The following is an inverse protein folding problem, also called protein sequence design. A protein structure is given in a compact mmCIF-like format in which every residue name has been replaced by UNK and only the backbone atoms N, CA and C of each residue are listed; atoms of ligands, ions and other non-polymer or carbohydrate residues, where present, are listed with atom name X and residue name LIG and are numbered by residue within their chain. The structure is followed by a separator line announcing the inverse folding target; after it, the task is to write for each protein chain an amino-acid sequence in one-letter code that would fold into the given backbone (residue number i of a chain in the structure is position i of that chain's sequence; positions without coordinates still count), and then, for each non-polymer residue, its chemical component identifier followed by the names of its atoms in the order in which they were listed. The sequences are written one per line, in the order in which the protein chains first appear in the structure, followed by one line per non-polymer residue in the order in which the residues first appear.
data_IF_396099744716
#
_entry.id   IF_396099744716
#
_cell.length_a   1.000
_cell.length_b   1.000
_cell.length_c   1.000
_cell.angle_alpha   90.00
_cell.angle_beta   90.00
_cell.angle_gamma   90.00
#
_symmetry.space_group_name_H-M   'P 1'
#
loop_
_entity.id
_entity.type
_entity.pdbx_description
1 polymer ?
#
# COMPACT_ATOMS: atom_id res chain seq x y z
N UNK A 1 -3.47 18.20 -22.13
CA UNK A 1 -2.35 16.81 -22.11
C UNK A 1 -2.68 16.15 -20.98
N UNK A 2 -2.37 14.95 -21.64
CA UNK A 2 -2.80 13.69 -20.87
C UNK A 2 -1.76 14.27 -19.86
N UNK A 3 -2.41 13.43 -18.53
CA UNK A 3 -1.10 13.60 -17.39
C UNK A 3 -0.38 12.34 -17.60
N UNK A 4 1.16 12.13 -17.30
CA UNK A 4 1.32 10.60 -17.40
C UNK A 4 0.85 9.92 -16.00
N UNK A 5 0.17 8.96 -16.63
CA UNK A 5 -0.16 7.69 -15.88
C UNK A 5 0.53 7.59 -14.44
N UNK A 6 0.07 6.85 -13.56
CA UNK A 6 0.83 6.37 -12.23
C UNK A 6 1.61 5.04 -13.23
N UNK A 7 2.79 5.38 -11.97
CA UNK A 7 3.68 4.19 -12.43
C UNK A 7 4.34 3.85 -11.15
N UNK A 8 3.88 2.10 -10.57
CA UNK A 8 4.39 1.40 -9.45
C UNK A 8 5.72 0.59 -9.95
N UNK A 9 6.54 1.17 -9.17
CA UNK A 9 8.11 0.76 -9.82
C UNK A 9 8.12 -0.94 -8.62
N UNK A 10 9.20 -1.31 -9.43
CA UNK A 10 9.37 -3.05 -8.43
C UNK A 10 10.51 -3.42 -9.36
N UNK A 11 10.86 -4.61 -8.40
CA UNK A 11 12.41 -5.04 -8.57
C UNK A 11 12.49 -6.93 -8.59
N UNK A 12 12.89 -7.27 -9.67
CA UNK A 12 12.73 -8.59 -9.84
C UNK A 12 13.87 -9.18 -9.12
N UNK A 13 14.34 -10.25 -8.15
CA UNK A 13 15.00 -10.58 -7.62
C UNK A 13 14.92 -12.21 -7.99
N UNK A 14 16.15 -12.77 -7.82
CA UNK A 14 16.92 -14.03 -8.31
C UNK A 14 16.14 -15.53 -6.77
N UNK A 15 16.10 -14.53 -6.01
CA UNK A 15 15.52 -15.30 -4.95
C UNK A 15 14.77 -14.69 -4.16
N UNK A 16 14.36 -15.24 -2.97
CA UNK A 16 13.17 -15.00 -1.94
C UNK A 16 14.11 -13.59 -1.44
N UNK A 17 15.38 -12.92 -1.43
CA UNK A 17 16.03 -12.13 -0.60
C UNK A 17 16.37 -11.33 -1.86
N UNK A 18 16.50 -9.78 -1.20
CA UNK A 18 16.69 -8.34 -1.90
C UNK A 18 18.24 -8.55 -2.53
N UNK A 19 18.65 -9.13 -1.55
CA UNK A 19 20.45 -9.54 -2.49
C UNK A 19 20.78 -9.69 -4.06
N UNK A 20 19.97 -10.04 -4.85
CA UNK A 20 20.13 -10.35 -5.70
C UNK A 20 19.21 -10.09 -6.72
N UNK A 21 19.27 -8.24 -6.76
CA UNK A 21 18.27 -7.77 -8.20
C UNK A 21 18.72 -8.01 -9.60
N UNK A 22 18.14 -8.16 -10.20
CA UNK A 22 17.67 -8.41 -11.76
C UNK A 22 17.57 -7.48 -12.37
N UNK A 23 18.20 -6.36 -12.93
CA UNK A 23 18.00 -5.05 -13.43
C UNK A 23 17.98 -5.50 -14.44
N UNK A 24 17.10 -4.29 -15.47
CA UNK A 24 16.37 -4.49 -16.80
C UNK A 24 17.57 -4.04 -17.73
N UNK A 25 17.60 -4.94 -18.69
CA UNK A 25 18.69 -4.99 -20.03
C UNK A 25 19.69 -5.41 -19.65
N UNK A 26 19.74 -6.07 -18.63
CA UNK A 26 21.19 -7.01 -17.94
C UNK A 26 21.28 -8.32 -17.57
N UNK A 27 22.34 -8.89 -18.60
CA UNK A 27 22.12 -9.88 -18.18
C UNK A 27 22.65 -10.46 -16.69
N UNK A 28 21.17 -11.38 -15.81
CA UNK A 28 21.50 -11.88 -14.54
C UNK A 28 21.53 -13.52 -14.72
N UNK A 29 23.01 -14.02 -14.48
CA UNK A 29 24.17 -14.98 -14.42
C UNK A 29 22.96 -15.96 -12.80
N UNK A 30 22.23 -16.84 -12.75
CA UNK A 30 22.29 -17.92 -11.80
C UNK A 30 23.46 -18.69 -11.71
N UNK A 31 24.06 -18.98 -11.97
CA UNK A 31 25.68 -19.60 -11.78
C UNK A 31 26.55 -19.37 -10.48
N UNK A 32 26.49 -18.23 -10.72
CA UNK A 32 28.05 -17.39 -9.42
C UNK A 32 27.54 -17.61 -7.83
N UNK A 33 26.19 -17.69 -7.86
CA UNK A 33 25.89 -17.52 -6.58
C UNK A 33 25.32 -19.27 -5.81
N UNK A 34 25.17 -20.26 -6.64
CA UNK A 34 24.47 -21.26 -6.59
C UNK A 34 23.24 -20.86 -6.72
N UNK A 35 22.37 -20.13 -7.22
CA UNK A 35 20.74 -19.82 -7.51
C UNK A 35 20.43 -20.97 -8.37
N UNK A 36 21.00 -21.50 -9.40
CA UNK A 36 20.76 -22.39 -10.41
C UNK A 36 20.23 -23.69 -9.85
N UNK A 37 21.53 -23.58 -8.69
CA UNK A 37 21.19 -25.26 -7.74
C UNK A 37 20.18 -25.42 -6.73
N UNK A 38 20.46 -24.00 -6.04
CA UNK A 38 19.35 -24.15 -4.93
C UNK A 38 17.69 -23.87 -5.68
N UNK A 39 17.61 -23.59 -6.69
CA UNK A 39 16.34 -23.41 -7.39
C UNK A 39 15.79 -25.04 -8.12
N UNK A 40 17.25 -25.84 -8.22
CA UNK A 40 16.74 -26.89 -8.15
C UNK A 40 17.20 -27.56 -10.27
N UNK A 41 17.14 -26.10 -10.75
CA UNK A 41 17.57 -26.61 -12.33
C UNK A 41 18.54 -27.27 -12.48
N UNK A 42 19.59 -27.68 -11.85
CA UNK A 42 20.75 -28.64 -12.44
C UNK A 42 20.82 -29.70 -12.27
N UNK A 43 19.43 -30.39 -11.47
CA UNK A 43 19.86 -32.14 -10.82
C UNK A 43 18.10 -31.84 -10.97
N UNK A 44 17.99 -34.07 -11.35
CA UNK A 44 17.15 -34.87 -11.63
C UNK A 44 16.77 -34.52 -13.09
N UNK A 45 15.88 -35.73 -13.25
CA UNK A 45 14.87 -35.63 -14.72
C UNK A 45 13.68 -34.59 -14.42
N UNK A 46 13.40 -34.44 -15.77
CA UNK A 46 11.99 -33.74 -15.64
C UNK A 46 11.80 -32.17 -16.14
N UNK A 47 10.87 -30.95 -16.15
CA UNK A 47 10.61 -29.89 -16.51
C UNK A 47 11.46 -29.04 -15.12
N UNK A 48 11.70 -28.00 -15.56
CA UNK A 48 12.68 -27.34 -14.46
C UNK A 48 12.27 -25.72 -14.74
N UNK A 49 11.44 -25.42 -13.22
CA UNK A 49 10.88 -24.22 -13.20
C UNK A 49 11.91 -22.96 -12.43
N UNK A 50 12.19 -21.97 -13.00
CA UNK A 50 12.59 -20.90 -12.33
C UNK A 50 12.05 -20.05 -11.30
N UNK A 51 11.88 -19.85 -10.19
CA UNK A 51 10.96 -19.12 -9.54
C UNK A 51 11.81 -17.71 -9.79
N UNK A 52 10.94 -16.89 -9.84
CA UNK A 52 11.16 -15.34 -9.87
C UNK A 52 10.41 -14.36 -8.51
N UNK A 53 11.06 -13.60 -8.05
CA UNK A 53 10.79 -13.08 -6.96
C UNK A 53 10.29 -11.67 -7.45
N UNK A 54 8.98 -10.49 -6.86
CA UNK A 54 8.87 -9.88 -7.12
C UNK A 54 8.96 -8.56 -5.85
N UNK A 55 9.40 -7.82 -5.69
CA UNK A 55 9.52 -6.21 -4.96
C UNK A 55 8.96 -5.28 -5.00
N UNK A 56 7.60 -4.76 -4.68
CA UNK A 56 7.48 -3.33 -5.10
C UNK A 56 8.35 -2.43 -4.42
N UNK A 57 8.41 -1.32 -4.60
CA UNK A 57 8.94 0.04 -4.22
C UNK A 57 8.09 0.56 -2.84
N UNK A 58 8.55 0.63 -2.17
CA UNK A 58 7.77 1.51 -1.40
C UNK A 58 7.95 2.91 -1.73
N UNK A 59 6.50 3.34 -0.96
CA UNK A 59 6.17 5.20 -1.90
C UNK A 59 5.67 5.64 -2.64
N UNK A 60 5.95 4.46 -3.68
CA UNK A 60 4.96 4.98 -4.87
C UNK A 60 3.27 5.24 -4.70
N UNK A 61 3.31 6.43 -5.42
CA UNK A 61 1.74 7.59 -4.89
C UNK A 61 1.08 7.05 -6.18
N UNK A 62 0.37 6.16 -6.08
CA UNK A 62 -0.52 5.51 -7.35
C UNK A 62 -2.14 5.46 -6.79
N UNK A 63 -3.14 5.69 -7.96
CA UNK A 63 -4.46 4.95 -7.82
C UNK A 63 -4.64 3.76 -7.46
N UNK A 64 -5.79 3.72 -6.88
CA UNK A 64 -6.36 2.44 -6.86
C UNK A 64 -6.46 1.70 -8.40
N UNK A 65 -6.51 0.59 -8.81
CA UNK A 65 -6.25 -0.09 -10.02
C UNK A 65 -5.42 -1.55 -10.27
N UNK A 66 -5.97 -2.25 -11.48
CA UNK A 66 -5.06 -3.24 -11.45
C UNK A 66 -3.53 -2.71 -12.29
N UNK A 67 -2.77 -2.50 -12.25
CA UNK A 67 -1.43 -2.26 -12.89
C UNK A 67 -0.87 -3.57 -13.55
N UNK A 68 -0.64 -3.76 -15.04
CA UNK A 68 -0.17 -4.87 -15.51
C UNK A 68 1.23 -4.55 -16.31
N UNK A 69 1.89 -5.72 -16.86
CA UNK A 69 3.07 -5.41 -17.67
C UNK A 69 3.40 -6.39 -18.49
N UNK A 70 3.87 -6.84 -19.32
CA UNK A 70 4.11 -7.94 -20.00
C UNK A 70 5.86 -7.81 -19.75
N UNK A 71 6.56 -8.80 -19.23
CA UNK A 71 7.81 -8.64 -19.39
C UNK A 71 8.55 -10.12 -20.29
N UNK A 72 9.18 -9.37 -21.09
CA UNK A 72 10.35 -9.80 -21.82
C UNK A 72 11.19 -11.03 -21.24
N UNK A 73 11.41 -11.97 -21.14
CA UNK A 73 12.73 -12.66 -20.75
C UNK A 73 13.32 -13.59 -21.91
N UNK A 74 14.48 -13.05 -21.71
CA UNK A 74 15.44 -13.58 -22.77
C UNK A 74 16.36 -14.46 -21.97
N UNK A 75 16.07 -16.24 -22.19
CA UNK A 75 16.73 -16.91 -21.76
C UNK A 75 17.50 -17.85 -21.86
N UNK A 76 18.93 -18.04 -21.99
CA UNK A 76 19.99 -18.89 -22.12
C UNK A 76 20.45 -19.58 -21.60
N UNK A 77 21.01 -20.72 -21.81
CA UNK A 77 21.76 -21.81 -20.54
C UNK A 77 23.00 -22.21 -21.35
N UNK A 78 24.19 -22.47 -20.11
CA UNK A 78 25.56 -24.02 -20.95
C UNK A 78 25.60 -24.27 -19.39
N UNK A 79 25.15 -25.12 -19.01
CA UNK A 79 25.47 -26.15 -17.83
C UNK A 79 26.00 -27.50 -18.33
N UNK A 80 26.49 -27.84 -17.43
CA UNK A 80 27.51 -28.99 -17.32
C UNK A 80 26.32 -30.45 -16.56
N UNK A 81 25.89 -31.44 -17.29
CA UNK A 81 24.57 -32.61 -16.81
C UNK A 81 25.38 -33.72 -16.39
N UNK A 82 26.76 -33.77 -16.54
CA UNK A 82 27.41 -34.78 -16.13
C UNK A 82 29.24 -34.73 -16.27
N UNK A 83 29.67 -36.09 -16.02
CA UNK A 83 31.15 -36.14 -15.36
C UNK A 83 32.08 -35.31 -16.01
N UNK A 84 32.64 -34.60 -15.07
CA UNK A 84 33.49 -33.55 -15.66
C UNK A 84 34.93 -34.30 -14.73
N UNK A 85 35.97 -33.69 -15.07
CA UNK A 85 37.47 -33.85 -14.49
C UNK A 85 37.97 -32.49 -14.57
N UNK A 86 38.33 -31.65 -13.46
CA UNK A 86 38.69 -30.48 -13.36
C UNK A 86 37.35 -29.21 -13.82
N UNK A 87 37.99 -28.96 -14.89
CA UNK A 87 37.59 -27.65 -15.43
C UNK A 87 36.46 -28.15 -16.77
N UNK A 88 36.56 -29.33 -17.37
CA UNK A 88 36.42 -30.36 -18.35
C UNK A 88 35.31 -31.09 -17.79
N UNK A 89 34.26 -30.32 -18.63
CA UNK A 89 32.47 -30.85 -18.98
C UNK A 89 32.30 -31.90 -20.06
N UNK A 90 32.28 -32.76 -20.09
CA UNK A 90 32.28 -33.79 -21.16
C UNK A 90 30.98 -33.97 -21.87
N UNK A 91 29.90 -33.94 -20.64
CA UNK A 91 28.18 -33.30 -20.87
C UNK A 91 27.64 -31.84 -21.06
N UNK A 92 27.59 -31.41 -21.56
CA UNK A 92 26.85 -30.32 -21.46
C UNK A 92 25.59 -30.56 -22.00
N UNK A 93 24.45 -29.43 -21.79
CA UNK A 93 23.16 -28.70 -22.15
C UNK A 93 23.59 -27.43 -21.87
N UNK A 94 23.48 -26.81 -23.80
CA UNK A 94 23.77 -25.79 -23.61
C UNK A 94 22.46 -24.95 -25.06
N UNK A 95 22.26 -24.11 -24.33
CA UNK A 95 21.13 -23.06 -26.21
C UNK A 95 21.91 -21.79 -25.22
N UNK A 96 22.88 -21.46 -26.20
CA UNK A 96 23.24 -20.13 -26.48
C UNK A 96 22.52 -18.67 -27.06
N UNK A 97 21.88 -19.45 -27.79
CA UNK A 97 20.59 -18.77 -28.90
C UNK A 97 19.83 -18.25 -27.57
N UNK A 98 19.37 -16.88 -27.34
CA UNK A 98 18.15 -16.06 -26.28
C UNK A 98 16.83 -16.32 -26.67
N UNK A 99 16.10 -17.48 -26.16
CA UNK A 99 14.68 -18.03 -25.87
C UNK A 99 13.59 -16.79 -25.74
N UNK A 100 13.15 -15.85 -26.07
CA UNK A 100 12.48 -15.02 -25.13
C UNK A 100 11.17 -15.18 -25.16
N UNK A 101 10.67 -15.52 -23.85
CA UNK A 101 9.79 -15.51 -22.88
C UNK A 101 8.92 -14.15 -22.53
N UNK A 102 7.75 -14.63 -22.88
CA UNK A 102 6.27 -13.11 -22.08
C UNK A 102 5.78 -13.34 -21.18
N UNK A 103 6.62 -13.16 -19.69
CA UNK A 103 5.93 -12.90 -18.30
C UNK A 103 4.91 -11.86 -17.97
N UNK A 104 3.50 -12.01 -17.94
CA UNK A 104 2.59 -11.03 -17.65
C UNK A 104 2.72 -11.08 -16.17
N UNK A 105 3.01 -10.01 -15.98
CA UNK A 105 3.00 -9.33 -14.13
C UNK A 105 1.65 -8.56 -13.91
N UNK A 106 0.82 -8.66 -12.69
CA UNK A 106 -0.33 -8.06 -12.28
C UNK A 106 -0.35 -7.65 -10.49
N UNK A 107 -0.47 -6.31 -10.29
CA UNK A 107 -0.22 -6.09 -9.02
C UNK A 107 -1.62 -5.09 -9.26
N UNK A 108 -2.32 -5.37 -8.16
CA UNK A 108 -4.03 -5.04 -7.73
C UNK A 108 -3.58 -4.05 -6.60
N UNK A 109 -4.01 -2.09 -6.78
CA UNK A 109 -3.83 -1.81 -5.49
C UNK A 109 -5.83 -1.35 -5.44
N UNK A 110 -5.71 -1.31 -4.27
CA UNK A 110 -6.71 -1.02 -3.46
C UNK A 110 -7.23 -0.06 -3.09
N UNK A 111 -8.30 0.59 -2.65
CA UNK A 111 -8.55 1.83 -2.03
C UNK A 111 -8.27 1.80 -0.35
N UNK A 112 -7.52 2.82 0.38
CA UNK A 112 -7.29 2.39 1.53
C UNK A 112 -7.15 3.81 2.25
N UNK A 113 -7.81 4.02 3.32
CA UNK A 113 -7.62 5.23 4.27
C UNK A 113 -7.33 4.89 5.34
N UNK A 114 -6.03 5.98 5.56
CA UNK A 114 -6.08 6.13 7.15
C UNK A 114 -6.72 7.34 7.91
N UNK A 115 -6.93 7.40 9.12
CA UNK A 115 -7.27 8.04 9.95
C UNK A 115 -6.34 8.36 11.85
N UNK A 116 -6.13 9.76 11.65
CA UNK A 116 -5.23 9.78 13.10
C UNK A 116 -6.18 10.72 13.48
N UNK A 117 -7.14 10.48 15.07
CA UNK A 117 -7.63 11.76 15.69
C UNK A 117 -7.21 11.32 16.64
N UNK A 118 -6.32 12.87 17.25
CA UNK A 118 -5.87 12.78 18.69
C UNK A 118 -6.84 13.14 19.66
N UNK A 119 -6.24 12.97 20.65
CA UNK A 119 -7.63 13.27 22.22
C UNK A 119 -7.91 15.05 21.95
N UNK A 120 -8.58 15.40 21.50
CA UNK A 120 -9.02 16.66 22.36
C UNK A 120 -9.83 16.69 24.32
N UNK A 121 -9.44 17.98 24.57
CA UNK A 121 -9.64 18.16 26.13
C UNK A 121 -10.07 19.19 26.23
N UNK A 122 -11.36 19.61 26.95
CA UNK A 122 -11.45 21.26 27.38
C UNK A 122 -10.85 21.69 28.58
N UNK A 123 -9.61 21.04 29.03
CA UNK A 123 -9.45 21.43 30.40
C UNK A 123 -9.97 21.16 31.58
N UNK A 124 -10.11 22.05 32.66
CA UNK A 124 -10.75 22.66 33.69
C UNK A 124 -11.36 23.71 33.99
N UNK A 125 -12.32 24.20 34.34
CA UNK A 125 -13.49 25.13 34.95
C UNK A 125 -14.49 24.81 35.95
N UNK A 126 -14.57 25.46 37.06
CA UNK A 126 -15.53 25.43 38.20
C UNK A 126 -17.06 25.17 37.75
N UNK A 127 -16.92 25.98 36.41
CA UNK A 127 -18.49 25.54 36.04
C UNK A 127 -18.77 25.33 34.36
N UNK A 128 -19.72 25.25 34.14
CA UNK A 128 -20.02 24.51 32.75
C UNK A 128 -19.84 25.50 31.53
N UNK A 129 -20.11 27.09 32.05
CA UNK A 129 -20.12 28.27 31.07
C UNK A 129 -18.75 28.88 31.57
N UNK A 130 -17.90 28.35 32.27
CA UNK A 130 -16.31 28.35 32.07
C UNK A 130 -15.52 28.03 31.03
N UNK A 131 -15.61 26.76 30.33
CA UNK A 131 -15.17 26.11 29.22
C UNK A 131 -15.49 26.95 28.33
N UNK A 132 -14.01 27.08 27.48
CA UNK A 132 -14.53 27.24 26.06
C UNK A 132 -14.18 26.71 24.95
N UNK A 133 -14.85 27.06 24.05
CA UNK A 133 -14.73 25.79 22.83
C UNK A 133 -13.33 25.41 21.83
N UNK A 134 -13.22 24.46 22.31
CA UNK A 134 -11.47 23.34 21.68
C UNK A 134 -11.84 23.08 20.71
N UNK A 135 -10.60 23.49 19.64
CA UNK A 135 -10.61 23.10 18.21
C UNK A 135 -9.58 21.93 18.07
N UNK A 136 -9.97 20.94 17.31
CA UNK A 136 -8.97 19.47 17.53
C UNK A 136 -9.08 19.40 15.96
N UNK A 137 -8.20 18.69 15.34
CA UNK A 137 -8.23 18.28 13.79
C UNK A 137 -8.02 16.16 13.81
N UNK A 138 -8.78 15.61 12.99
CA UNK A 138 -8.77 14.75 12.30
C UNK A 138 -7.82 14.88 10.89
N UNK A 139 -6.83 14.14 10.88
CA UNK A 139 -6.05 13.82 9.99
C UNK A 139 -6.69 12.05 8.77
N UNK A 140 -6.93 12.59 7.60
CA UNK A 140 -7.62 11.58 7.07
C UNK A 140 -6.01 11.01 5.66
N UNK A 141 -5.86 10.68 5.57
CA UNK A 141 -4.88 9.86 4.25
C UNK A 141 -5.42 8.85 3.16
N UNK A 142 -5.91 9.24 2.18
CA UNK A 142 -6.21 8.02 1.38
C UNK A 142 -5.32 7.88 -0.36
N UNK A 143 -5.62 6.76 -0.59
CA UNK A 143 -5.40 6.54 -2.03
C UNK A 143 -5.58 7.73 -3.26
N UNK A 144 -4.70 7.84 -3.74
CA UNK A 144 -4.94 8.74 -5.03
C UNK A 144 -6.09 8.52 -5.46
N UNK A 145 -6.71 9.58 -5.88
CA UNK A 145 -8.06 9.86 -6.17
C UNK A 145 -9.60 9.20 -5.56
N UNK A 146 -8.97 8.66 -4.73
CA UNK A 146 -10.36 8.20 -3.59
C UNK A 146 -10.99 9.44 -3.06
N UNK A 147 -12.35 9.61 -3.53
CA UNK A 147 -13.33 10.12 -2.59
C UNK A 147 -13.55 9.04 -1.28
N UNK A 148 -14.07 10.13 -0.78
CA UNK A 148 -14.25 9.42 1.29
C UNK A 148 -15.42 10.31 1.91
N UNK A 149 -15.67 9.85 2.95
CA UNK A 149 -16.80 10.66 3.41
C UNK A 149 -15.99 10.07 5.20
N UNK A 150 -16.25 10.84 5.50
CA UNK A 150 -15.85 10.88 7.23
C UNK A 150 -17.05 10.94 8.25
N UNK A 151 -17.28 10.02 8.89
CA UNK A 151 -18.68 10.26 9.94
C UNK A 151 -18.24 9.59 11.07
N UNK A 152 -18.71 10.56 11.99
CA UNK A 152 -18.66 10.44 13.77
C UNK A 152 -19.68 10.00 14.51
N UNK A 153 -19.01 8.60 15.61
CA UNK A 153 -20.60 8.50 15.90
C UNK A 153 -21.43 9.66 16.66
N UNK A 154 -22.29 9.05 17.68
CA UNK A 154 -22.67 9.70 18.83
C UNK A 154 -21.97 9.77 20.08
N UNK A 155 -20.86 8.75 20.10
CA UNK A 155 -20.45 8.47 21.48
C UNK A 155 -20.77 7.46 21.94
N UNK A 156 -20.35 7.05 23.41
CA UNK A 156 -20.99 5.53 24.04
C UNK A 156 -22.47 6.24 25.12
N UNK A 157 -22.56 7.34 25.39
CA UNK A 157 -23.55 7.55 26.25
C UNK A 157 -24.46 8.91 25.24
N UNK A 158 -25.15 8.87 24.25
CA UNK A 158 -25.72 9.85 23.69
C UNK A 158 -26.91 9.70 23.94
N UNK A 159 -27.99 10.62 23.72
CA UNK A 159 -29.29 11.15 24.85
C UNK A 159 -30.28 9.98 24.01
N UNK A 160 -29.66 9.82 22.47
CA UNK A 160 -30.13 8.87 21.50
C UNK A 160 -29.56 8.59 20.32
N UNK A 161 -29.77 7.70 19.30
CA UNK A 161 -29.55 7.54 17.93
C UNK A 161 -29.47 9.14 17.54
N UNK A 162 -28.33 9.45 16.76
CA UNK A 162 -28.52 10.91 16.06
C UNK A 162 -28.59 11.81 17.28
N UNK A 163 -28.62 11.55 18.32
CA UNK A 163 -28.59 12.64 19.75
C UNK A 163 -27.40 13.31 19.86
N UNK A 164 -27.75 14.67 20.95
CA UNK A 164 -26.42 15.29 21.52
C UNK A 164 -25.52 14.03 22.47
N UNK A 165 -24.00 14.09 22.17
CA UNK A 165 -22.82 13.48 23.15
C UNK A 165 -23.07 13.69 24.08
N UNK A 166 -22.87 12.93 25.10
CA UNK A 166 -21.99 12.69 26.49
C UNK A 166 -21.28 12.67 27.48
N UNK A 167 -20.26 13.14 27.49
CA UNK A 167 -19.55 13.10 28.81
C UNK A 167 -19.76 12.45 30.00
N UNK A 168 -19.54 10.77 30.69
CA UNK A 168 -19.92 10.75 31.75
C UNK A 168 -18.85 10.90 33.09
N UNK A 169 -19.32 10.91 34.39
CA UNK A 169 -18.52 11.51 35.82
C UNK A 169 -19.63 10.59 36.47
N UNK A 170 -19.25 9.45 36.70
CA UNK A 170 -20.64 8.30 37.42
C UNK A 170 -21.56 8.16 36.99
N UNK A 171 -22.65 8.93 38.13
CA UNK A 171 -24.09 9.07 37.28
C UNK A 171 -24.29 10.31 36.43
N UNK A 172 -23.26 11.23 36.22
CA UNK A 172 -23.18 12.73 35.97
C UNK A 172 -22.79 12.60 34.30
N UNK A 173 -23.70 13.52 33.49
CA UNK A 173 -23.31 13.68 32.07
C UNK A 173 -23.30 15.19 31.93
N UNK A 174 -22.21 15.43 31.69
CA UNK A 174 -22.16 16.22 30.53
C UNK A 174 -22.71 16.19 28.79
N UNK A 175 -23.26 17.85 28.27
CA UNK A 175 -23.74 17.39 27.16
C UNK A 175 -22.93 18.18 26.05
N UNK A 176 -22.10 17.99 24.97
CA UNK A 176 -21.50 18.12 23.96
C UNK A 176 -21.83 18.09 22.66
N UNK A 177 -21.38 18.53 21.99
CA UNK A 177 -21.55 18.57 20.82
C UNK A 177 -20.14 19.06 19.74
N UNK A 178 -19.86 18.26 18.36
CA UNK A 178 -18.42 18.56 17.44
C UNK A 178 -19.58 18.66 16.49
N UNK A 179 -18.57 20.03 15.97
CA UNK A 179 -18.85 20.48 14.54
C UNK A 179 -18.20 20.94 13.49
N UNK A 180 -18.56 21.02 12.30
CA UNK A 180 -17.52 20.69 11.40
C UNK A 180 -17.13 22.39 11.02
N UNK A 181 -15.51 22.40 11.08
CA UNK A 181 -14.89 23.68 11.05
C UNK A 181 -14.93 24.40 12.35
N UNK A 182 -15.14 25.86 12.04
CA UNK A 182 -15.93 26.72 12.70
C UNK A 182 -17.29 27.04 12.41
N UNK A 183 -18.31 26.27 11.87
CA UNK A 183 -19.53 25.82 11.51
C UNK A 183 -20.68 25.77 12.35
N UNK A 184 -21.66 26.13 12.41
CA UNK A 184 -22.76 25.30 13.34
C UNK A 184 -23.13 24.40 13.05
N UNK A 185 -22.92 23.32 11.69
CA UNK A 185 -23.37 21.90 11.00
C UNK A 185 -22.45 20.89 12.50
N UNK A 186 -23.44 20.22 12.74
CA UNK A 186 -23.00 19.05 13.50
C UNK A 186 -22.15 18.30 12.73
N UNK A 187 -21.02 17.58 13.18
CA UNK A 187 -20.54 16.30 12.72
C UNK A 187 -21.13 14.96 13.26
N UNK A 188 -21.54 14.38 12.52
CA UNK A 188 -22.38 12.59 12.79
C UNK A 188 -21.85 11.95 11.79
N UNK A 189 -22.56 10.42 11.88
CA UNK A 189 -22.15 9.69 10.97
C UNK A 189 -23.17 9.13 9.85
N UNK A 190 -24.19 10.12 9.80
CA UNK A 190 -25.36 9.73 9.32
C UNK A 190 -25.81 10.74 7.77
N UNK A 191 -25.83 10.24 6.54
CA UNK A 191 -26.45 11.50 5.48
C UNK A 191 -25.53 12.60 5.44
N UNK A 192 -25.98 13.79 5.60
CA UNK A 192 -25.25 15.53 5.43
C UNK A 192 -24.22 15.89 6.77
N UNK A 193 -24.54 14.89 7.85
CA UNK A 193 -23.77 15.05 8.76
C UNK A 193 -22.62 14.38 8.62
N UNK A 194 -22.28 13.55 7.54
CA UNK A 194 -21.03 13.18 7.41
C UNK A 194 -19.48 14.33 6.54
N UNK A 195 -18.70 14.20 6.75
CA UNK A 195 -17.86 15.44 6.68
C UNK A 195 -17.29 14.57 4.62
N UNK A 196 -17.34 14.76 3.86
CA UNK A 196 -16.66 14.74 2.53
C UNK A 196 -15.20 15.47 2.38
N UNK A 197 -15.03 14.31 1.12
CA UNK A 197 -13.44 15.11 0.94
C UNK A 197 -13.50 16.10 0.11
N UNK A 198 -14.26 16.45 -0.78
CA UNK A 198 -14.65 17.47 -1.70
C UNK A 198 -14.90 19.21 -0.58
N UNK A 199 -15.22 18.83 0.76
CA UNK A 199 -15.49 20.18 2.12
C UNK A 199 -14.52 20.45 2.96
N UNK A 200 -13.07 18.99 2.79
CA UNK A 200 -12.07 19.13 3.63
C UNK A 200 -11.52 20.96 3.60
N UNK A 201 -11.41 21.61 4.71
CA UNK A 201 -10.23 22.70 5.13
C UNK A 201 -8.77 22.39 4.27
N UNK A 202 -8.05 20.99 4.61
CA UNK A 202 -7.33 21.12 4.33
C UNK A 202 -7.14 20.24 2.74
N UNK A 203 -6.72 20.63 1.20
CA UNK A 203 -6.22 19.88 0.49
C UNK A 203 -8.40 19.34 0.19
N UNK A 204 -9.01 19.99 -0.23
CA UNK A 204 -10.17 19.64 -0.62
C UNK A 204 -10.50 18.69 -1.81
N UNK A 205 -10.51 17.66 -2.12
CA UNK A 205 -10.72 16.75 -2.70
C UNK A 205 -10.47 15.47 -3.01
N UNK A 206 -10.20 14.15 -3.94
CA UNK A 206 -9.84 12.97 -4.05
C UNK A 206 -8.74 13.24 -3.05
N UNK A 207 -8.62 12.10 -2.66
CA UNK A 207 -7.15 11.69 -1.41
C UNK A 207 -5.89 12.09 -2.97
N UNK A 208 -5.33 12.60 -2.19
CA UNK A 208 -3.60 12.57 -2.80
C UNK A 208 -2.51 11.58 -2.71
N UNK A 209 -2.99 10.63 -1.47
CA UNK A 209 -2.26 9.23 -1.48
C UNK A 209 -1.00 9.60 -0.42
N UNK A 210 -0.50 8.69 -0.72
CA UNK A 210 -0.23 8.67 0.97
C UNK A 210 1.68 8.04 0.48
N UNK A 211 2.39 9.49 0.82
CA UNK A 211 3.88 9.59 0.59
C UNK A 211 4.60 8.82 2.17
N UNK A 212 4.68 7.81 2.06
CA UNK A 212 5.47 6.52 2.82
C UNK A 212 7.04 7.12 2.73
#
# INVERSE_FOLDING_TARGET
CEQPGDVIGYTVYGNNTTGYPINRNTVFDFGPNGLATAAGLLTGPGNKSLPLYLGSITGSNVAAGVYTEVLNLAWSWDYCVGLGVGTLCVLRDKNLTPQTRTLTVTMTVTNDCQITAPAISFGSAPVISGFATVTGQANVSCTKGSTYTVGMSDGQNPVGVGGRRRMISGTNYLAYDIFKSAGTTRWGSVGAARRDSSTAEINPGNGLGYRR
#
